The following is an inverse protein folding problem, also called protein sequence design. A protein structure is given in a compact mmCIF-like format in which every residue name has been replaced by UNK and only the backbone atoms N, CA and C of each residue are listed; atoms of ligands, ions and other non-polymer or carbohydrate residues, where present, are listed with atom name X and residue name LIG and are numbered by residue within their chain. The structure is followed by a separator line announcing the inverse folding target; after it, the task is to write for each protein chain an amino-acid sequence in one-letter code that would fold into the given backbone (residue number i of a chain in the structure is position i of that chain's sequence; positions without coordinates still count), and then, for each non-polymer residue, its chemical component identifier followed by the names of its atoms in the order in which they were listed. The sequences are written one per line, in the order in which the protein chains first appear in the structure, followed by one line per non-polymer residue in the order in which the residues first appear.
data_IF_737798007344
#
_entry.id   IF_737798007344
#
_cell.length_a   1.000
_cell.length_b   1.000
_cell.length_c   1.000
_cell.angle_alpha   90.00
_cell.angle_beta   90.00
_cell.angle_gamma   90.00
#
_symmetry.space_group_name_H-M   'P 1'
#
loop_
_entity.id
_entity.type
_entity.pdbx_description
1 polymer ?
#
# COMPACT_ATOMS: atom_id res chain seq x y z
N UNK A 1 6.20 18.14 8.04
CA UNK A 1 5.50 17.28 8.76
C UNK A 1 5.40 16.33 7.53
N UNK A 2 5.87 15.35 7.51
CA UNK A 2 5.33 14.04 6.62
C UNK A 2 3.96 13.62 6.61
N UNK A 3 3.28 13.87 5.68
CA UNK A 3 1.84 13.45 4.93
C UNK A 3 1.41 12.16 5.43
N UNK A 4 2.36 11.22 6.10
CA UNK A 4 1.65 9.77 6.23
C UNK A 4 2.18 9.83 7.81
N UNK A 5 2.18 11.01 8.27
CA UNK A 5 2.66 10.92 10.25
C UNK A 5 4.04 10.31 10.52
N UNK A 6 3.78 9.59 11.41
CA UNK A 6 5.24 8.69 11.54
C UNK A 6 5.41 7.48 10.80
N UNK A 7 4.36 7.20 9.99
CA UNK A 7 4.41 6.51 8.97
C UNK A 7 5.39 5.88 8.22
N UNK A 8 6.46 6.49 8.37
CA UNK A 8 7.79 6.63 7.56
C UNK A 8 9.13 6.52 8.49
N UNK A 9 9.71 5.62 8.61
CA UNK A 9 10.85 5.69 9.56
C UNK A 9 11.96 6.77 8.88
N UNK A 10 12.35 7.59 8.80
CA UNK A 10 12.98 8.89 7.79
C UNK A 10 14.14 8.67 8.90
N UNK A 11 14.23 8.74 9.91
CA UNK A 11 15.36 8.63 10.70
C UNK A 11 16.39 7.27 10.65
N UNK A 12 15.38 5.99 10.08
CA UNK A 12 16.71 5.04 9.96
C UNK A 12 17.32 4.87 9.02
N UNK A 13 18.35 4.67 9.42
CA UNK A 13 19.64 4.23 8.24
C UNK A 13 19.13 3.02 7.45
N UNK A 14 20.29 3.78 6.13
CA UNK A 14 20.22 2.93 5.26
C UNK A 14 21.50 1.98 4.84
N UNK A 15 21.87 1.28 3.82
CA UNK A 15 23.08 0.44 3.45
C UNK A 15 24.49 1.60 2.96
N UNK A 16 23.72 2.88 2.38
CA UNK A 16 24.98 4.12 2.26
C UNK A 16 25.07 4.47 3.45
N UNK A 17 24.62 4.39 4.73
CA UNK A 17 25.54 5.00 6.22
C UNK A 17 24.43 6.20 6.18
N UNK A 18 23.61 7.20 5.01
CA UNK A 18 22.41 7.43 5.04
C UNK A 18 21.04 7.51 5.57
N UNK A 19 20.35 8.27 6.33
CA UNK A 19 18.60 8.05 6.75
C UNK A 19 18.04 8.14 5.12
N UNK A 20 16.94 7.71 5.60
CA UNK A 20 15.75 7.38 4.23
C UNK A 20 15.64 9.33 4.06
N UNK A 21 15.48 9.99 4.80
CA UNK A 21 15.34 10.91 5.00
C UNK A 21 16.37 11.88 4.03
N UNK A 22 17.73 12.14 4.21
CA UNK A 22 19.13 12.46 3.83
C UNK A 22 19.09 11.64 2.29
N UNK A 23 18.79 10.77 2.43
CA UNK A 23 18.92 10.07 0.93
C UNK A 23 17.93 10.40 -0.14
N UNK A 24 16.31 11.31 0.18
CA UNK A 24 15.39 11.43 -0.66
C UNK A 24 15.22 12.99 -0.59
N UNK A 25 16.00 13.52 0.49
CA UNK A 25 15.44 14.80 0.14
C UNK A 25 15.74 15.92 -0.90
N UNK A 26 16.30 15.60 -1.89
CA UNK A 26 16.32 15.99 -3.23
C UNK A 26 15.51 15.50 -4.31
N UNK A 27 14.41 14.73 -3.93
CA UNK A 27 13.80 13.80 -5.01
C UNK A 27 12.23 14.43 -5.40
N UNK A 28 11.94 14.70 -6.21
CA UNK A 28 11.06 14.84 -6.99
C UNK A 28 9.95 14.25 -7.35
N UNK A 29 8.97 14.66 -7.56
CA UNK A 29 7.89 13.72 -8.83
C UNK A 29 7.59 14.07 -10.19
N UNK A 30 8.14 13.59 -11.02
CA UNK A 30 8.91 13.72 -12.24
C UNK A 30 6.91 13.65 -12.97
N UNK A 31 6.68 13.07 -12.68
CA UNK A 31 5.40 12.74 -13.47
C UNK A 31 4.07 12.49 -12.77
N UNK A 32 3.15 13.22 -12.01
CA UNK A 32 1.83 13.39 -10.85
C UNK A 32 1.11 12.31 -12.01
N UNK A 33 1.18 12.07 -12.92
CA UNK A 33 0.31 11.09 -13.33
C UNK A 33 0.75 9.75 -13.69
N UNK A 34 1.69 9.35 -13.10
CA UNK A 34 2.34 8.02 -12.89
C UNK A 34 2.39 7.82 -11.39
N UNK A 35 2.93 9.15 -10.46
CA UNK A 35 3.37 9.10 -9.40
C UNK A 35 2.22 10.27 -8.71
N UNK A 36 0.90 9.48 -8.38
CA UNK A 36 0.12 10.21 -7.87
C UNK A 36 0.01 11.27 -6.09
N UNK A 37 0.07 12.42 -6.33
CA UNK A 37 0.10 13.15 -5.06
C UNK A 37 -0.92 12.22 -3.93
N UNK A 38 -0.59 12.36 -2.68
CA UNK A 38 -1.25 11.64 -1.67
C UNK A 38 -2.83 12.08 -1.59
N UNK A 39 -3.36 13.39 -1.67
CA UNK A 39 -4.28 13.48 -1.79
C UNK A 39 -5.08 12.86 -3.46
N UNK A 40 -4.61 13.15 -4.25
CA UNK A 40 -5.39 12.35 -5.17
C UNK A 40 -4.89 11.16 -5.73
N UNK A 41 -4.61 10.02 -4.94
CA UNK A 41 -4.26 8.85 -4.51
C UNK A 41 -5.62 7.42 -5.32
N UNK A 42 -5.19 6.74 -5.89
CA UNK A 42 -6.35 5.80 -6.71
C UNK A 42 -7.31 5.52 -5.63
N UNK A 43 -6.51 4.77 -4.18
CA UNK A 43 -7.37 4.67 -3.01
C UNK A 43 -7.21 5.30 -1.71
N UNK A 44 -7.80 5.67 -0.88
CA UNK A 44 -8.12 6.17 0.50
C UNK A 44 -6.96 5.41 1.19
N UNK A 45 -6.64 3.99 1.25
CA UNK A 45 -5.96 2.89 2.19
C UNK A 45 -5.45 1.76 1.14
N UNK A 46 -4.69 1.65 1.78
CA UNK A 46 -3.67 0.49 0.90
C UNK A 46 -4.53 -0.41 0.27
N UNK A 47 -3.36 -0.70 -0.78
CA UNK A 47 -3.76 -1.65 -1.37
C UNK A 47 -3.73 -3.29 -1.67
N UNK A 48 -3.99 -3.58 0.07
CA UNK A 48 -3.56 -5.02 0.90
C UNK A 48 -4.57 -4.91 1.69
N UNK A 49 -5.41 -6.19 1.74
CA UNK A 49 -6.45 -6.03 2.91
C UNK A 49 -6.59 -7.56 3.67
N UNK A 50 -6.23 -8.14 4.75
CA UNK A 50 -6.46 -9.43 5.32
C UNK A 50 -7.75 -10.21 5.57
N UNK A 51 -8.29 -10.59 4.82
CA UNK A 51 -9.90 -11.73 5.26
C UNK A 51 -9.30 -12.68 6.40
N UNK A 52 -10.62 -12.54 7.26
CA UNK A 52 -10.44 -13.96 8.48
C UNK A 52 -11.46 -14.52 7.96
N UNK A 53 -11.92 -15.52 8.00
CA UNK A 53 -13.25 -16.37 8.54
C UNK A 53 -13.08 -18.05 8.30
N UNK A 54 -13.83 -18.50 8.73
CA UNK A 54 -13.58 -20.11 8.64
C UNK A 54 -12.66 -20.75 7.42
N UNK A 55 -12.07 -20.16 6.50
CA UNK A 55 -11.55 -20.88 5.21
C UNK A 55 -9.96 -20.16 5.41
N UNK A 56 -9.90 -19.43 6.25
CA UNK A 56 -8.80 -18.59 6.59
C UNK A 56 -8.62 -18.35 8.07
N UNK A 57 -8.87 -19.18 9.26
CA UNK A 57 -8.48 -19.02 10.40
C UNK A 57 -7.48 -17.95 10.87
N UNK A 58 -6.19 -18.16 10.21
CA UNK A 58 -4.87 -17.47 10.45
C UNK A 58 -4.96 -15.93 9.51
N UNK A 59 -6.04 -15.47 8.66
CA UNK A 59 -5.70 -14.91 8.15
C UNK A 59 -5.67 -15.61 6.27
N UNK A 60 -5.84 -14.63 5.12
CA UNK A 60 -5.42 -14.62 3.39
C UNK A 60 -5.44 -13.10 3.22
N UNK A 61 -4.89 -13.01 2.38
CA UNK A 61 -3.89 -11.55 1.81
C UNK A 61 -5.07 -11.51 0.42
N UNK A 62 -5.33 -10.14 0.25
CA UNK A 62 -6.08 -10.11 -1.06
C UNK A 62 -5.77 -8.55 -1.38
N UNK A 63 -5.11 -8.40 -3.09
CA UNK A 63 -4.43 -7.14 -3.39
C UNK A 63 -5.83 -6.40 -3.61
N UNK A 64 -6.44 -5.67 -2.70
CA UNK A 64 -7.60 -4.56 -3.29
C UNK A 64 -7.45 -3.34 -4.47
N UNK A 65 -6.32 -2.92 -4.69
CA UNK A 65 -5.37 -1.96 -5.83
C UNK A 65 -5.69 -2.77 -7.31
N UNK A 66 -6.18 -4.30 -7.70
CA UNK A 66 -6.45 -4.76 -8.43
C UNK A 66 -8.17 -4.82 -8.78
N UNK A 67 -9.05 -4.81 -7.78
CA UNK A 67 -10.42 -5.16 -7.63
C UNK A 67 -11.05 -3.66 -8.21
N UNK A 68 -11.65 -3.48 -9.46
CA UNK A 68 -12.99 -2.79 -9.48
C UNK A 68 -14.09 -3.27 -9.39
N UNK A 69 -15.20 -2.19 -9.00
CA UNK A 69 -16.49 -2.58 -8.47
C UNK A 69 -16.66 -3.49 -7.21
N UNK A 70 -17.20 -4.11 -7.40
CA UNK A 70 -17.90 -4.58 -5.93
C UNK A 70 -16.48 -5.39 -5.50
N UNK A 71 -17.20 -5.68 -3.94
CA UNK A 71 -16.06 -5.89 -2.59
C UNK A 71 -16.75 -6.89 -2.30
N UNK A 72 -18.06 -7.91 -2.35
CA UNK A 72 -18.55 -9.06 -1.65
C UNK A 72 -18.99 -9.78 -3.09
N UNK A 73 -18.13 -11.40 -3.36
CA UNK A 73 -18.29 -12.34 -4.67
C UNK A 73 -18.89 -13.47 -3.80
N UNK A 74 -19.97 -13.89 -4.35
CA UNK A 74 -20.08 -15.68 -3.91
C UNK A 74 -20.65 -16.42 -5.16
N UNK A 75 -19.84 -17.18 -5.04
CA UNK A 75 -19.77 -18.53 -6.49
C UNK A 75 -20.10 -19.78 -6.02
N UNK A 76 -19.94 -20.74 -6.21
CA UNK A 76 -19.92 -22.39 -5.92
C UNK A 76 -18.32 -22.37 -6.24
N UNK A 77 -17.88 -23.46 -5.36
CA UNK A 77 -16.46 -23.45 -5.42
C UNK A 77 -16.26 -24.81 -6.81
N UNK A 78 -15.00 -24.62 -7.35
CA UNK A 78 -14.26 -25.65 -7.94
C UNK A 78 -13.30 -26.00 -7.38
N UNK A 79 -12.91 -27.22 -7.04
CA UNK A 79 -11.79 -27.51 -6.33
C UNK A 79 -11.00 -28.38 -7.43
N UNK A 80 -9.61 -28.51 -7.72
CA UNK A 80 -8.40 -28.64 -8.23
C UNK A 80 -7.61 -29.88 -7.49
#
# INVERSE_FOLDING_TARGET
MNKRGNGVLIDHLTVSGETIFEKIEDAEIKDERIIHQIDHSYNQVGGLAILYGNLAEHGAVIKTAGITGARVYTRESGVF
#
